data_IF_676026523657
#
_entry.id   IF_676026523657
#
_cell.length_a   1.000
_cell.length_b   1.000
_cell.length_c   1.000
_cell.angle_alpha   90.00
_cell.angle_beta   90.00
_cell.angle_gamma   90.00
#
_symmetry.space_group_name_H-M   'P 1'
#
loop_
_entity.id
_entity.type
_entity.pdbx_description
1 polymer ?
#
# COMPACT_ATOMS: atom_id res chain seq x y z
N UNK A 1 -14.95 -1.85 -7.56
CA UNK A 1 -13.83 -0.86 -7.23
C UNK A 1 -12.58 -0.83 -5.75
N UNK A 2 -11.36 -1.10 -5.81
CA UNK A 2 -10.64 -1.18 -4.75
C UNK A 2 -9.82 0.23 -5.27
N UNK A 3 -9.32 0.98 -3.99
CA UNK A 3 -8.56 1.95 -3.97
C UNK A 3 -7.27 1.62 -2.49
N UNK A 4 -6.17 1.93 -3.05
CA UNK A 4 -4.89 1.53 -2.02
C UNK A 4 -4.46 2.31 -1.62
N UNK A 5 -4.18 2.64 -0.41
CA UNK A 5 -3.53 3.61 0.49
C UNK A 5 -2.12 3.10 0.98
N UNK A 6 -1.33 3.89 0.26
CA UNK A 6 0.27 3.41 1.05
C UNK A 6 0.56 5.22 2.02
N UNK A 7 1.69 4.73 3.65
CA UNK A 7 2.23 5.70 3.78
C UNK A 7 2.91 6.05 2.81
N UNK A 8 3.50 7.06 2.41
CA UNK A 8 4.55 7.43 1.67
C UNK A 8 5.22 8.62 2.36
N UNK A 9 7.18 7.88 2.71
CA UNK A 9 8.08 8.36 3.41
C UNK A 9 8.96 9.12 2.38
N UNK A 10 9.03 10.57 2.53
CA UNK A 10 10.14 11.02 2.10
C UNK A 10 11.24 10.26 1.78
N UNK A 11 12.27 10.40 0.99
CA UNK A 11 13.71 10.00 0.64
C UNK A 11 14.56 9.99 1.75
N UNK A 12 14.65 10.91 2.52
CA UNK A 12 15.80 11.32 4.00
C UNK A 12 14.78 10.24 4.60
N UNK A 13 13.63 10.23 4.97
CA UNK A 13 12.96 8.86 6.09
C UNK A 13 13.25 7.62 5.42
N UNK A 14 12.80 7.49 4.48
CA UNK A 14 13.22 6.11 3.89
C UNK A 14 14.80 6.17 4.01
N UNK A 15 15.40 6.77 3.76
CA UNK A 15 16.97 6.26 3.84
C UNK A 15 17.28 5.98 5.28
N UNK A 16 16.43 6.91 6.10
CA UNK A 16 16.93 6.92 7.90
C UNK A 16 16.24 5.23 7.99
N UNK A 17 15.34 5.15 7.63
CA UNK A 17 14.43 3.83 7.95
C UNK A 17 15.71 2.76 7.44
N UNK A 18 16.37 2.85 6.48
CA UNK A 18 17.10 1.76 5.65
C UNK A 18 18.23 1.81 6.43
N UNK A 19 18.69 2.84 6.83
CA UNK A 19 20.17 3.18 7.61
C UNK A 19 19.90 1.79 8.59
N UNK A 20 21.61 1.24 8.89
CA UNK A 20 21.87 0.13 9.97
C UNK A 20 22.19 0.83 10.98
N UNK A 21 21.67 2.16 11.39
CA UNK A 21 21.47 2.56 12.38
C UNK A 21 21.13 1.84 13.46
N UNK A 22 21.45 1.59 14.98
CA UNK A 22 21.07 0.62 15.28
C UNK A 22 20.28 1.30 16.75
N UNK A 23 18.42 0.54 16.36
CA UNK A 23 17.42 1.14 16.91
C UNK A 23 16.76 2.04 16.74
N UNK A 24 16.84 2.93 15.36
CA UNK A 24 16.63 4.24 15.26
C UNK A 24 16.16 4.73 16.17
N UNK A 25 17.21 4.81 17.52
CA UNK A 25 16.46 6.18 18.56
C UNK A 25 16.57 7.66 17.88
N UNK A 26 15.46 7.91 18.29
CA UNK A 26 15.39 9.49 18.29
C UNK A 26 14.11 9.34 17.09
N UNK A 27 13.95 8.69 16.22
CA UNK A 27 13.61 8.54 14.87
C UNK A 27 11.88 9.49 15.57
N UNK A 28 11.44 9.05 15.42
CA UNK A 28 10.02 9.59 16.13
C UNK A 28 10.19 11.59 16.48
N UNK A 29 11.36 11.89 17.24
CA UNK A 29 11.82 12.93 17.44
C UNK A 29 11.79 13.65 16.21
N UNK A 30 12.95 12.92 14.74
CA UNK A 30 13.57 13.47 13.88
C UNK A 30 12.53 13.99 13.32
N UNK A 31 11.58 12.94 12.64
CA UNK A 31 10.76 12.37 11.58
C UNK A 31 9.53 11.95 12.42
N UNK A 32 8.44 13.18 12.72
CA UNK A 32 7.45 12.51 13.30
C UNK A 32 6.28 11.43 12.39
N UNK A 33 6.37 11.26 11.31
CA UNK A 33 5.77 10.24 10.80
C UNK A 33 6.50 8.67 10.31
N UNK A 34 7.78 8.72 11.20
CA UNK A 34 8.40 8.05 11.25
C UNK A 34 7.64 6.97 12.83
N UNK A 35 7.37 7.03 13.85
CA UNK A 35 6.33 6.45 14.44
C UNK A 35 5.19 5.85 13.91
N UNK A 36 4.55 6.37 13.56
CA UNK A 36 3.30 6.08 12.37
C UNK A 36 4.13 4.69 11.85
N UNK A 37 4.76 4.62 10.73
CA UNK A 37 4.99 4.03 9.82
C UNK A 37 5.92 2.67 10.64
N UNK A 38 6.22 2.36 11.37
CA UNK A 38 7.40 2.06 12.46
C UNK A 38 6.00 0.71 13.05
N UNK A 39 4.77 1.61 13.53
CA UNK A 39 4.14 1.01 14.18
C UNK A 39 3.32 0.24 13.44
N UNK A 40 2.81 0.39 12.31
CA UNK A 40 2.13 -0.14 11.13
C UNK A 40 2.28 -0.70 10.26
N UNK A 41 3.31 -0.21 9.81
CA UNK A 41 4.38 -1.22 8.93
C UNK A 41 5.38 -2.28 9.80
N UNK A 42 5.87 -2.52 10.77
CA UNK A 42 6.76 -3.84 10.91
C UNK A 42 5.88 -4.52 12.33
N UNK A 43 5.16 -3.71 13.09
CA UNK A 43 4.67 -4.76 13.66
C UNK A 43 3.32 -4.85 13.89
N UNK A 44 2.35 -4.70 13.17
CA UNK A 44 0.80 -4.46 13.01
C UNK A 44 0.86 -6.01 13.09
N UNK A 45 0.03 -6.80 14.38
CA UNK A 45 -0.34 -7.80 14.29
C UNK A 45 -1.71 -7.91 15.27
N UNK A 46 -2.31 -6.59 15.69
CA UNK A 46 -3.74 -6.20 15.74
C UNK A 46 -4.34 -4.85 15.23
N UNK A 47 -5.29 -4.75 15.14
CA UNK A 47 -6.40 -3.90 14.81
C UNK A 47 -6.14 -2.33 15.19
N UNK A 48 -6.09 -2.57 17.17
CA UNK A 48 -6.30 -1.50 17.91
C UNK A 48 -4.64 -0.54 17.59
N UNK A 49 -4.00 -1.12 16.83
CA UNK A 49 -2.52 -0.20 16.61
C UNK A 49 -2.97 0.89 16.19
N UNK A 50 -3.60 1.09 14.98
CA UNK A 50 -3.94 2.34 14.28
C UNK A 50 -4.94 3.08 15.05
N UNK A 51 -4.42 4.03 14.90
CA UNK A 51 -5.56 5.50 15.54
C UNK A 51 -6.21 6.24 14.66
N UNK A 52 -7.21 6.93 14.63
CA UNK A 52 -8.31 7.29 13.88
C UNK A 52 -7.30 8.71 12.86
N UNK A 53 -6.80 9.08 13.75
CA UNK A 53 -5.56 10.09 13.08
C UNK A 53 -4.50 9.49 12.08
N UNK A 54 -4.24 8.42 12.30
CA UNK A 54 -3.40 7.70 11.46
C UNK A 54 -3.65 7.99 9.41
N UNK A 55 -4.72 7.86 9.66
CA UNK A 55 -5.02 7.90 8.05
C UNK A 55 -4.79 9.17 7.22
N UNK A 56 -4.53 10.26 8.01
CA UNK A 56 -3.46 11.70 7.41
C UNK A 56 -2.50 11.13 6.69
N UNK A 57 -1.83 10.05 7.09
CA UNK A 57 -0.69 9.66 6.42
C UNK A 57 -0.83 9.05 5.44
N UNK A 58 -1.63 8.70 5.56
CA UNK A 58 -1.70 7.34 3.95
C UNK A 58 -2.20 8.51 2.40
N UNK A 59 -1.48 7.79 1.49
CA UNK A 59 -1.89 8.55 0.00
C UNK A 59 -2.42 7.72 -0.56
N UNK A 60 -3.27 7.93 -1.41
CA UNK A 60 -3.85 6.90 -2.51
C UNK A 60 -3.16 6.97 -3.43
N UNK A 61 -2.02 5.34 -3.55
CA UNK A 61 -1.12 5.20 -4.24
C UNK A 61 -1.77 4.32 -6.06
N UNK A 62 -2.84 4.06 -6.11
CA UNK A 62 -3.88 3.59 -6.99
C UNK A 62 -4.68 2.46 -6.82
N UNK A 63 -5.54 2.16 -7.88
CA UNK A 63 -7.20 1.59 -8.17
C UNK A 63 -7.13 0.45 -8.85
N UNK A 64 -7.25 -0.03 -8.40
CA UNK A 64 -8.06 -1.92 -8.23
C UNK A 64 -9.28 -2.02 -9.21
N UNK A 65 -8.85 -2.28 -10.29
CA UNK A 65 -10.69 -2.75 -11.01
C UNK A 65 -11.00 -4.06 -10.50
N UNK A 66 -12.29 -3.91 -9.80
CA UNK A 66 -13.01 -5.36 -9.49
C UNK A 66 -13.88 -5.47 -10.91
N UNK A 67 -13.50 -6.98 -11.14
CA UNK A 67 -14.24 -7.72 -12.15
C UNK A 67 -13.09 -7.45 -12.97
N UNK A 68 -11.73 -7.27 -13.16
CA UNK A 68 -10.91 -7.43 -13.70
C UNK A 68 -10.32 -9.24 -13.63
N UNK A 69 -10.69 -9.48 -14.93
CA UNK A 69 -10.51 -10.88 -15.29
C UNK A 69 -8.82 -11.33 -15.70
N UNK A 70 -8.24 -12.03 -14.63
CA UNK A 70 -6.55 -12.45 -14.15
C UNK A 70 -6.62 -13.76 -15.48
N UNK A 71 -5.98 -14.01 -16.06
CA UNK A 71 -5.69 -15.67 -16.57
C UNK A 71 -4.07 -15.28 -16.20
N UNK A 72 -4.25 -16.78 -15.53
CA UNK A 72 -2.61 -17.14 -14.80
C UNK A 72 -2.35 -17.96 -15.70
N UNK A 73 -0.70 -18.60 -15.87
CA UNK A 73 -0.29 -19.09 -16.74
C UNK A 73 -0.75 -20.55 -17.40
N UNK A 74 -1.94 -20.70 -16.55
CA UNK A 74 -2.61 -22.32 -16.99
C UNK A 74 -3.64 -21.98 -17.62
N UNK A 75 -4.21 -20.76 -17.98
CA UNK A 75 -5.50 -20.47 -18.49
C UNK A 75 -6.49 -20.43 -17.22
N UNK A 76 -6.05 -20.64 -16.00
CA UNK A 76 -7.18 -20.08 -15.19
C UNK A 76 -7.62 -18.68 -14.68
N UNK A 77 -8.89 -18.33 -14.79
CA UNK A 77 -9.25 -17.08 -14.93
C UNK A 77 -9.82 -17.01 -13.32
N UNK A 78 -9.18 -15.49 -12.58
CA UNK A 78 -9.58 -15.04 -11.60
C UNK A 78 -10.09 -13.91 -11.06
N UNK A 79 -10.92 -13.60 -10.65
CA UNK A 79 -11.51 -12.34 -10.73
C UNK A 79 -11.09 -11.94 -9.49
N UNK A 80 -10.71 -9.93 -9.83
CA UNK A 80 -10.75 -9.54 -8.18
C UNK A 80 -11.86 -8.52 -7.86
N UNK A 81 -12.59 -9.64 -7.25
CA UNK A 81 -13.82 -9.35 -6.51
C UNK A 81 -13.54 -8.99 -5.07
N UNK A 82 -11.86 -9.49 -4.43
CA UNK A 82 -12.22 -9.71 -3.12
C UNK A 82 -10.66 -9.09 -2.17
N UNK A 83 -10.41 -8.98 -1.31
CA UNK A 83 -9.33 -8.10 -0.58
C UNK A 83 -7.77 -9.50 -1.30
N UNK A 84 -8.02 -10.41 -1.27
CA UNK A 84 -6.85 -11.27 -1.21
C UNK A 84 -6.66 -11.24 -2.98
N UNK A 85 -7.77 -11.34 -3.95
CA UNK A 85 -7.07 -10.85 -5.06
C UNK A 85 -6.63 -9.52 -5.14
N UNK A 86 -6.76 -8.55 -4.28
CA UNK A 86 -6.02 -6.93 -4.47
C UNK A 86 -4.49 -7.37 -3.95
N UNK A 87 -4.45 -7.86 -3.17
CA UNK A 87 -3.23 -8.42 -2.62
C UNK A 87 -2.23 -9.54 -3.53
N UNK A 88 -3.10 -9.91 -3.78
CA UNK A 88 -2.08 -11.15 -5.12
C UNK A 88 -1.79 -10.26 -6.07
N UNK A 89 -2.93 -9.41 -7.19
CA UNK A 89 -2.53 -8.19 -8.39
C UNK A 89 -1.13 -7.66 -7.68
N UNK A 90 -0.86 -7.24 -6.56
CA UNK A 90 -0.41 -6.21 -6.53
C UNK A 90 1.19 -6.75 -5.64
N UNK A 91 1.37 -8.03 -5.37
CA UNK A 91 2.33 -8.26 -4.94
C UNK A 91 3.38 -9.60 -6.13
N UNK A 92 2.59 -9.47 -7.51
CA UNK A 92 3.43 -10.15 -8.53
C UNK A 92 3.43 -11.58 -8.82
N UNK A 93 1.85 -12.12 -7.91
CA UNK A 93 1.66 -13.27 -8.16
C UNK A 93 1.64 -13.84 -9.24
N UNK A 94 0.62 -13.12 -10.41
CA UNK A 94 1.02 -13.45 -11.68
C UNK A 94 1.65 -12.92 -12.77
N UNK A 95 3.09 -13.24 -12.57
CA UNK A 95 4.48 -12.79 -13.11
C UNK A 95 4.92 -14.24 -13.97
N UNK A 96 4.63 -14.43 -15.27
CA UNK A 96 5.08 -14.98 -16.39
C UNK A 96 6.18 -15.34 -16.49
N UNK A 97 7.05 -17.02 -15.75
CA UNK A 97 8.17 -16.68 -15.04
C UNK A 97 9.31 -17.57 -16.94
N UNK A 98 8.31 -17.69 -17.79
CA UNK A 98 8.89 -17.90 -18.79
C UNK A 98 9.12 -16.64 -19.32
N UNK A 99 8.10 -15.66 -19.85
CA UNK A 99 8.40 -14.15 -20.58
C UNK A 99 9.21 -13.36 -19.75
N UNK A 100 8.92 -13.06 -18.43
CA UNK A 100 9.31 -12.40 -17.23
C UNK A 100 8.54 -11.24 -17.67
N UNK A 101 7.22 -11.00 -18.03
CA UNK A 101 6.61 -10.42 -18.49
C UNK A 101 5.49 -10.37 -16.85
N UNK A 102 5.16 -9.08 -16.26
CA UNK A 102 4.48 -8.77 -15.69
C UNK A 102 2.84 -8.65 -16.10
N UNK A 103 2.14 -9.78 -15.49
CA UNK A 103 0.72 -10.24 -15.89
C UNK A 103 -0.12 -9.42 -15.25
N UNK A 104 0.15 -8.57 -14.29
CA UNK A 104 -0.66 -7.93 -13.25
C UNK A 104 -0.60 -6.20 -14.28
N UNK A 105 -1.41 -6.63 -15.10
CA UNK A 105 -1.32 -5.62 -16.51
C UNK A 105 -2.07 -4.45 -16.20
N UNK A 106 -1.46 -2.92 -16.60
CA UNK A 106 -1.69 -2.19 -16.52
C UNK A 106 -3.69 -1.63 -17.00
N UNK A 107 -3.90 -2.54 -17.55
CA UNK A 107 -5.75 -2.83 -17.51
C UNK A 107 -6.26 -2.94 -15.71
N UNK A 108 -6.08 -3.49 -14.92
CA UNK A 108 -5.99 -3.48 -14.00
C UNK A 108 -6.48 -2.51 -12.52
N UNK A 109 -4.69 -2.30 -12.54
CA UNK A 109 -4.25 -0.72 -12.01
C UNK A 109 -4.31 0.31 -12.48
N UNK A 110 -4.52 1.45 -11.73
CA UNK A 110 -4.65 2.36 -12.27
C UNK A 110 -4.39 3.31 -11.44
N UNK A 111 -4.21 4.50 -11.73
CA UNK A 111 -4.09 5.94 -11.01
C UNK A 111 -2.90 5.97 -10.29
N UNK A 112 -1.64 5.32 -10.77
CA UNK A 112 -0.84 5.34 -9.98
C UNK A 112 0.15 6.14 -10.86
N UNK A 113 1.44 7.09 -9.74
CA UNK A 113 2.09 7.93 -10.74
C UNK A 113 3.39 6.65 -11.12
N UNK A 114 4.14 7.60 -12.04
CA UNK A 114 5.53 7.13 -12.12
C UNK A 114 6.74 7.93 -11.76
N UNK A 115 7.73 6.91 -11.35
CA UNK A 115 9.13 8.20 -10.78
C UNK A 115 9.99 7.66 -11.50
N UNK A 116 11.04 8.71 -11.97
CA UNK A 116 12.19 8.08 -12.62
C UNK A 116 13.55 8.46 -11.78
N UNK A 117 13.94 7.41 -11.68
CA UNK A 117 15.65 7.09 -11.01
C UNK A 117 16.73 7.32 -11.90
N UNK A 118 17.87 7.82 -11.83
CA UNK A 118 19.13 7.78 -12.14
C UNK A 118 19.88 6.58 -11.17
N UNK A 119 20.30 5.57 -11.75
CA UNK A 119 21.10 4.61 -10.58
C UNK A 119 22.39 5.33 -10.56
N UNK A 120 23.21 4.79 -9.61
CA UNK A 120 24.78 5.14 -9.18
C UNK A 120 25.39 4.68 -10.75
N UNK A 121 24.80 3.90 -11.27
CA UNK A 121 25.93 3.31 -12.58
C UNK A 121 25.50 4.07 -13.87
N UNK A 122 24.60 5.45 -13.79
CA UNK A 122 24.36 6.51 -14.88
C UNK A 122 22.86 5.61 -15.56
N UNK A 123 22.37 4.40 -15.07
CA UNK A 123 21.28 4.11 -15.46
C UNK A 123 20.21 4.88 -15.16
N UNK A 124 18.91 5.10 -16.01
CA UNK A 124 17.65 5.68 -15.85
C UNK A 124 16.58 4.75 -16.55
N UNK A 125 15.97 4.71 -14.68
CA UNK A 125 15.14 3.35 -14.56
C UNK A 125 13.87 4.19 -14.25
N UNK A 126 12.45 4.04 -15.18
CA UNK A 126 11.15 4.38 -14.26
C UNK A 126 10.20 3.26 -13.86
N UNK A 127 9.82 3.55 -13.12
CA UNK A 127 8.99 2.50 -12.12
C UNK A 127 7.77 2.94 -11.96
N UNK A 128 6.92 2.39 -11.08
CA UNK A 128 5.93 2.72 -10.68
C UNK A 128 5.93 3.16 -8.98
N UNK A 129 5.24 4.65 -9.10
CA UNK A 129 5.13 5.32 -7.53
C UNK A 129 4.51 4.80 -6.64
N UNK A 130 4.70 3.42 -6.50
CA UNK A 130 4.15 2.54 -5.65
C UNK A 130 5.15 1.02 -5.24
N UNK A 131 4.56 0.79 -3.82
CA UNK A 131 5.46 -0.30 -3.68
C UNK A 131 4.30 -1.59 -3.48
N UNK A 132 4.84 -3.09 -3.59
CA UNK A 132 3.65 -3.77 -3.40
C UNK A 132 3.42 -3.74 -1.97
N UNK A 133 1.62 -4.31 -2.15
CA UNK A 133 1.10 -4.08 -1.20
C UNK A 133 1.69 -5.03 0.00
N UNK A 134 1.87 -4.53 1.38
CA UNK A 134 2.26 -4.53 2.18
C UNK A 134 1.48 -4.87 3.83
N UNK A 135 1.96 -5.03 4.66
CA UNK A 135 1.38 -4.88 6.26
C UNK A 135 1.42 -3.39 6.67
N UNK A 136 0.53 -3.04 7.25
CA UNK A 136 0.19 -1.39 7.54
C UNK A 136 -0.32 -1.01 6.00
N UNK A 137 -0.68 -1.17 5.11
CA UNK A 137 -1.82 -0.69 3.63
C UNK A 137 -3.18 -0.38 4.05
N UNK A 138 -3.70 -0.07 2.97
CA UNK A 138 -5.34 0.09 3.42
C UNK A 138 -5.70 -0.37 2.15
N UNK A 139 -6.76 -1.23 2.37
CA UNK A 139 -7.41 -1.31 1.11
C UNK A 139 -8.82 -0.51 1.20
N UNK A 140 -9.76 0.26 0.39
CA UNK A 140 -11.10 0.50 0.29
C UNK A 140 -11.79 -0.57 -0.70
N UNK A 141 -12.62 -0.96 -0.04
CA UNK A 141 -13.91 -1.58 -1.25
C UNK A 141 -14.78 -0.55 -1.13
N UNK A 142 -14.55 0.41 -2.00
CA UNK A 142 -15.47 1.37 -2.54
C UNK A 142 -16.71 0.94 -2.43
N UNK A 143 -17.06 -0.01 -3.38
CA UNK A 143 -18.75 -0.07 -3.44
C UNK A 143 -19.40 -0.65 -2.03
N UNK A 144 -18.84 -1.02 -1.13
CA UNK A 144 -19.27 -1.22 0.34
C UNK A 144 -19.01 -0.14 1.46
N UNK A 145 -17.74 0.85 1.04
CA UNK A 145 -17.46 1.74 2.08
C UNK A 145 -16.99 1.37 2.75
N UNK A 146 -16.02 0.11 2.80
CA UNK A 146 -15.46 -0.32 4.19
C UNK A 146 -14.13 -0.30 3.82
N UNK A 147 -12.73 -0.42 4.55
CA UNK A 147 -11.38 0.07 4.71
C UNK A 147 -11.07 -1.00 5.57
N UNK A 148 -9.74 -1.68 5.09
CA UNK A 148 -9.03 -2.73 5.56
C UNK A 148 -7.61 -2.63 5.38
N UNK A 149 -7.05 -2.84 6.76
CA UNK A 149 -5.43 -2.55 6.86
C UNK A 149 -4.86 -4.26 6.53
N UNK A 150 -4.25 -4.21 5.90
CA UNK A 150 -3.17 -5.20 5.63
C UNK A 150 -2.56 -5.47 7.24
N UNK A 151 -2.59 -6.95 7.45
CA UNK A 151 -2.31 -7.29 8.75
C UNK A 151 -1.16 -7.94 8.48
N UNK A 152 -0.44 -8.65 9.66
CA UNK A 152 0.51 -9.92 9.93
C UNK A 152 0.31 -11.01 8.66
N UNK A 153 -1.45 -11.44 9.28
CA UNK A 153 -2.08 -11.98 8.70
C UNK A 153 -3.46 -11.72 8.52
N UNK A 154 -3.82 -11.63 6.72
CA UNK A 154 -4.51 -11.48 6.22
C UNK A 154 -4.90 -9.79 6.58
N UNK A 155 -6.61 -9.69 6.59
CA UNK A 155 -6.81 -8.11 6.56
C UNK A 155 -7.62 -8.51 8.08
N UNK A 156 -7.85 -6.47 8.41
CA UNK A 156 -8.91 -6.04 9.53
C UNK A 156 -9.32 -5.12 8.80
N UNK A 157 -10.73 -4.99 9.41
CA UNK A 157 -11.70 -3.99 8.89
C UNK A 157 -10.91 -2.65 9.94
N UNK A 158 -10.88 -1.93 9.35
CA UNK A 158 -10.29 -0.39 10.11
C UNK A 158 -11.25 0.75 9.18
N UNK A 159 -12.21 0.40 9.03
CA UNK A 159 -13.51 1.81 8.59
C UNK A 159 -14.18 2.59 9.75
N UNK A 160 -14.32 2.15 10.78
CA UNK A 160 -14.82 3.30 11.86
C UNK A 160 -13.63 4.13 12.06
N UNK A 161 -12.17 3.77 11.94
CA UNK A 161 -11.09 4.66 12.31
C UNK A 161 -11.33 5.90 11.29
N UNK A 162 -11.12 5.05 10.42
CA UNK A 162 -10.75 6.28 8.84
C UNK A 162 -12.32 6.90 8.80
N UNK A 163 -13.36 6.67 9.06
CA UNK A 163 -15.18 7.66 9.07
C UNK A 163 -14.90 8.56 10.08
N UNK A 164 -14.28 8.19 11.38
CA UNK A 164 -14.13 9.33 12.39
C UNK A 164 -12.80 9.97 12.14
N UNK A 165 -11.37 9.51 11.36
CA UNK A 165 -11.52 10.92 10.79
C UNK A 165 -11.59 11.39 9.67
N UNK A 166 -12.69 11.61 9.19
CA UNK A 166 -13.31 12.21 7.78
C UNK A 166 -14.22 13.08 8.63
N UNK A 167 -14.55 12.57 9.58
CA UNK A 167 -15.82 13.80 10.67
C UNK A 167 -15.03 14.75 11.20
N UNK A 168 -13.89 13.99 12.13
CA UNK A 168 -13.00 15.30 12.77
C UNK A 168 -12.68 16.28 12.05
N UNK A 169 -12.27 15.97 10.68
CA UNK A 169 -11.70 16.82 10.27
C UNK A 169 -12.54 17.88 9.05
N UNK A 170 -13.91 17.35 9.05
CA UNK A 170 -14.91 18.47 8.49
C UNK A 170 -15.47 19.36 9.61
N UNK A 171 -15.15 19.35 10.88
CA UNK A 171 -15.80 20.39 12.17
C UNK A 171 -14.59 21.31 12.26
N UNK A 172 -13.16 21.03 11.78
CA UNK A 172 -12.06 22.11 11.65
C UNK A 172 -12.31 23.23 10.46
N UNK A 173 -12.90 23.42 9.60
CA UNK A 173 -12.51 23.57 8.41
C UNK A 173 -13.65 24.71 8.31
#
# INVERSE_FOLDING_TARGET
MFKVYQIRLADEVTDYVNSNERGHAGGEEKYPIYETYMRLNHSMRDENKMKNTDFQHYTNVCVVKKDAGLVDSDGNSWLVDCLEGVFAVLNGRYFDEDSGEDLVHESHVSGYSMKTITRKNGEVVTYRDMRSLSVGDIVEDVDNGTFHIVASYGFQDVTSKVKNFAETTVEVA
#
